data_IF_629917623672
#
_entry.id   IF_629917623672
#
_cell.length_a   1.000
_cell.length_b   1.000
_cell.length_c   1.000
_cell.angle_alpha   90.00
_cell.angle_beta   90.00
_cell.angle_gamma   90.00
#
_symmetry.space_group_name_H-M   'P 1'
#
loop_
_entity.id
_entity.type
_entity.pdbx_description
1 polymer ?
#
# COMPACT_ATOMS: atom_id res chain seq x y z
N UNK A 1 -15.41 17.68 -6.98
CA UNK A 1 -16.44 17.36 -8.18
C UNK A 1 -17.43 16.58 -7.39
N UNK A 2 -16.86 15.71 -6.02
CA UNK A 2 -18.34 15.14 -5.33
C UNK A 2 -19.04 15.84 -4.86
N UNK A 3 -19.19 16.73 -4.28
CA UNK A 3 -20.28 17.57 -3.71
C UNK A 3 -21.29 17.85 -4.41
N UNK A 4 -20.88 18.20 -5.84
CA UNK A 4 -21.75 17.95 -6.97
C UNK A 4 -22.75 17.00 -7.31
N UNK A 5 -21.65 15.67 -6.92
CA UNK A 5 -22.77 14.52 -7.12
C UNK A 5 -23.51 14.03 -6.01
N UNK A 6 -23.07 14.38 -4.97
CA UNK A 6 -23.96 14.10 -3.72
C UNK A 6 -25.12 15.26 -3.57
N UNK A 7 -25.20 16.44 -4.16
CA UNK A 7 -26.37 17.26 -4.23
C UNK A 7 -27.45 16.49 -5.40
N UNK A 8 -26.99 16.25 -6.23
CA UNK A 8 -27.68 15.70 -7.83
C UNK A 8 -27.95 14.31 -7.10
N UNK A 9 -27.59 13.58 -6.18
CA UNK A 9 -27.99 12.29 -5.80
C UNK A 9 -29.68 12.56 -5.01
N UNK A 10 -28.92 13.32 -4.23
CA UNK A 10 -29.91 14.27 -3.03
C UNK A 10 -31.36 14.49 -3.81
N UNK A 11 -30.79 15.75 -4.74
CA UNK A 11 -32.52 15.98 -5.14
C UNK A 11 -33.24 14.86 -6.09
N UNK A 12 -32.02 13.80 -7.16
CA UNK A 12 -33.38 13.18 -7.27
C UNK A 12 -33.72 12.12 -6.74
N UNK A 13 -33.02 11.50 -5.48
CA UNK A 13 -33.85 11.64 -4.18
C UNK A 13 -34.97 12.13 -3.93
N UNK A 14 -34.96 13.49 -3.54
CA UNK A 14 -36.16 14.14 -3.55
C UNK A 14 -36.92 14.35 -4.47
N UNK A 15 -36.85 14.26 -5.74
CA UNK A 15 -38.01 14.27 -6.55
C UNK A 15 -38.52 12.88 -6.31
N UNK A 16 -37.96 11.50 -6.58
CA UNK A 16 -39.04 10.50 -6.29
C UNK A 16 -39.49 10.18 -4.94
N UNK A 17 -39.38 10.86 -4.06
CA UNK A 17 -39.95 11.24 -3.28
C UNK A 17 -41.21 12.22 -2.96
N UNK A 18 -41.39 13.27 -3.61
CA UNK A 18 -42.20 14.44 -4.31
C UNK A 18 -43.18 13.75 -5.44
N UNK A 19 -42.85 12.80 -5.98
CA UNK A 19 -43.80 12.27 -6.85
C UNK A 19 -44.48 11.41 -6.37
N UNK A 20 -43.91 10.30 -5.55
CA UNK A 20 -44.72 9.50 -4.42
C UNK A 20 -45.80 10.13 -4.04
N UNK A 21 -45.50 11.39 -3.27
CA UNK A 21 -46.35 11.69 -2.41
C UNK A 21 -47.48 12.84 -2.83
N UNK A 22 -46.71 13.70 -4.05
CA UNK A 22 -47.85 14.72 -4.63
C UNK A 22 -48.27 13.56 -5.91
N UNK A 23 -47.70 12.68 -6.59
CA UNK A 23 -48.31 12.14 -7.69
C UNK A 23 -47.31 13.03 -9.00
N UNK A 24 -48.43 12.84 -9.85
CA UNK A 24 -47.22 13.53 -11.47
C UNK A 24 -47.96 15.08 -11.12
N UNK A 25 -49.72 14.68 -10.54
CA UNK A 25 -50.05 16.42 -10.33
C UNK A 25 -49.54 17.32 -9.06
N UNK A 26 -48.08 17.92 -9.12
CA UNK A 26 -47.84 18.56 -7.76
C UNK A 26 -49.38 19.61 -7.33
N UNK A 27 -49.67 19.04 -6.49
CA UNK A 27 -51.30 19.51 -6.02
C UNK A 27 -50.66 21.23 -6.08
N UNK A 28 -51.32 21.92 -7.38
CA UNK A 28 -51.39 23.27 -7.78
C UNK A 28 -52.35 24.72 -6.62
N UNK A 29 -53.22 23.53 -4.91
CA UNK A 29 -53.46 24.42 -3.90
C UNK A 29 -52.81 23.79 -3.19
N UNK A 30 -51.76 25.31 -2.61
CA UNK A 30 -50.42 24.72 -1.44
C UNK A 30 -51.46 24.22 0.17
N UNK A 31 -52.39 23.45 -0.06
CA UNK A 31 -52.41 22.15 1.17
C UNK A 31 -51.68 21.05 0.94
N UNK A 32 -51.18 21.20 2.49
CA UNK A 32 -50.27 19.66 2.13
C UNK A 32 -51.14 18.43 2.37
N UNK A 33 -50.66 17.31 1.60
CA UNK A 33 -51.31 15.95 1.63
C UNK A 33 -51.13 15.37 3.18
N UNK A 34 -52.03 14.91 3.75
CA UNK A 34 -52.76 14.63 5.16
C UNK A 34 -52.56 13.10 5.16
N UNK A 35 -51.51 12.87 4.56
CA UNK A 35 -50.75 11.36 4.46
C UNK A 35 -51.35 11.06 6.05
N UNK A 36 -50.83 11.12 6.71
CA UNK A 36 -50.57 10.82 8.25
C UNK A 36 -52.27 10.60 8.53
N UNK A 37 -53.29 11.46 8.26
CA UNK A 37 -54.67 11.10 8.72
C UNK A 37 -55.41 10.15 8.21
N UNK A 38 -54.86 10.05 6.82
CA UNK A 38 -55.36 9.44 5.81
C UNK A 38 -54.99 7.49 6.29
N UNK A 39 -53.39 7.84 6.47
CA UNK A 39 -53.12 6.20 7.17
C UNK A 39 -53.41 6.25 8.54
N UNK A 40 -53.54 7.08 9.63
CA UNK A 40 -54.48 6.91 10.96
C UNK A 40 -55.64 6.19 10.36
N UNK A 41 -56.68 6.60 9.52
CA UNK A 41 -58.15 6.10 8.85
C UNK A 41 -58.17 4.48 8.47
N UNK A 42 -56.97 4.60 7.68
CA UNK A 42 -56.93 2.94 6.93
C UNK A 42 -56.20 2.04 8.37
N UNK A 43 -55.68 2.71 8.95
CA UNK A 43 -55.02 1.95 10.18
C UNK A 43 -56.21 1.36 10.99
N UNK A 44 -57.15 2.42 11.62
CA UNK A 44 -58.08 2.51 12.29
C UNK A 44 -59.36 1.08 11.52
N UNK A 45 -59.54 1.16 10.65
CA UNK A 45 -60.10 0.73 9.07
C UNK A 45 -59.68 -0.47 9.26
N UNK A 46 -58.67 -0.61 9.26
CA UNK A 46 -58.13 -2.22 9.18
C UNK A 46 -58.16 -2.68 10.21
N UNK A 47 -57.51 -2.16 11.49
CA UNK A 47 -57.71 -3.03 13.29
C UNK A 47 -59.03 -3.55 13.31
N UNK A 48 -60.07 -2.26 12.56
CA UNK A 48 -61.62 -2.85 13.06
C UNK A 48 -61.76 -4.33 12.37
N UNK A 49 -61.53 -4.21 11.16
CA UNK A 49 -61.81 -5.46 10.14
C UNK A 49 -60.83 -6.33 10.60
N UNK A 50 -59.87 -6.72 11.09
CA UNK A 50 -59.06 -7.55 11.64
C UNK A 50 -59.50 -8.03 13.04
N UNK A 51 -60.05 -7.23 13.41
CA UNK A 51 -60.68 -7.90 15.06
C UNK A 51 -62.05 -8.56 14.73
N UNK A 52 -62.75 -7.64 13.95
CA UNK A 52 -64.26 -8.70 13.40
C UNK A 52 -63.69 -9.67 12.92
N UNK A 53 -62.80 -10.27 12.06
CA UNK A 53 -62.68 -11.87 11.42
C UNK A 53 -61.45 -12.48 12.06
N UNK A 54 -61.47 -13.50 12.73
CA UNK A 54 -60.26 -14.23 13.00
C UNK A 54 -59.24 -14.30 12.63
N UNK A 55 -59.76 -14.99 11.10
CA UNK A 55 -58.88 -15.20 10.04
C UNK A 55 -58.02 -13.96 9.81
N UNK A 56 -58.83 -12.65 9.54
CA UNK A 56 -57.87 -11.44 8.65
C UNK A 56 -56.97 -11.09 10.14
N UNK A 57 -56.83 -11.19 11.47
CA UNK A 57 -56.20 -10.95 12.68
C UNK A 57 -55.13 -11.63 12.31
N UNK A 58 -55.06 -13.17 12.08
CA UNK A 58 -54.59 -14.49 12.14
C UNK A 58 -53.37 -13.70 10.74
N UNK A 59 -53.84 -13.73 10.02
CA UNK A 59 -53.11 -13.31 8.27
C UNK A 59 -52.49 -11.56 8.68
N UNK A 60 -53.36 -10.50 9.41
CA UNK A 60 -52.23 -9.25 9.43
C UNK A 60 -50.84 -9.66 10.34
N UNK A 61 -50.97 -10.62 11.43
CA UNK A 61 -50.24 -11.06 12.33
C UNK A 61 -48.67 -11.92 11.15
N UNK A 62 -49.59 -12.65 10.31
CA UNK A 62 -48.45 -13.28 9.47
C UNK A 62 -47.78 -12.69 8.62
N UNK A 63 -48.81 -11.75 8.51
CA UNK A 63 -47.86 -10.80 6.86
C UNK A 63 -46.67 -10.41 7.46
N UNK A 64 -46.24 -10.10 8.44
CA UNK A 64 -44.87 -9.62 8.84
C UNK A 64 -43.82 -11.02 8.51
N UNK A 65 -44.64 -11.71 9.10
CA UNK A 65 -43.48 -13.24 9.19
C UNK A 65 -43.06 -13.70 7.61
N UNK A 66 -44.94 -13.70 6.79
CA UNK A 66 -44.21 -14.18 5.55
C UNK A 66 -43.46 -12.97 4.95
N UNK A 67 -43.43 -12.16 4.86
CA UNK A 67 -42.80 -11.36 4.38
C UNK A 67 -41.37 -11.45 4.59
N UNK A 68 -40.82 -12.09 5.39
CA UNK A 68 -39.49 -12.91 5.88
C UNK A 68 -39.19 -13.93 5.28
N UNK A 69 -40.02 -14.57 5.22
CA UNK A 69 -39.91 -15.83 4.15
C UNK A 69 -40.25 -16.17 2.97
N UNK A 70 -40.56 -14.58 2.23
CA UNK A 70 -41.10 -14.46 0.90
C UNK A 70 -39.29 -13.56 0.23
N UNK A 71 -38.71 -13.33 1.91
CA UNK A 71 -37.34 -12.59 1.18
C UNK A 71 -36.24 -13.91 0.56
N UNK A 72 -35.87 -13.61 -0.48
CA UNK A 72 -34.50 -14.71 -1.10
C UNK A 72 -33.60 -14.93 -0.25
N UNK A 73 -33.04 -13.74 0.65
CA UNK A 73 -31.60 -14.13 1.28
C UNK A 73 -32.48 -14.73 2.25
N UNK A 74 -33.90 -14.93 3.09
CA UNK A 74 -34.02 -15.72 4.22
C UNK A 74 -34.07 -17.76 3.57
N UNK A 75 -34.62 -17.65 2.87
CA UNK A 75 -34.36 -19.00 2.00
C UNK A 75 -33.04 -19.44 1.56
N UNK A 76 -32.49 -18.73 1.22
CA UNK A 76 -30.84 -19.00 1.06
C UNK A 76 -30.15 -19.59 2.18
N UNK A 77 -30.08 -18.86 3.30
CA UNK A 77 -30.10 -19.62 4.59
C UNK A 77 -30.32 -20.62 5.29
N UNK A 78 -31.46 -21.13 4.65
CA UNK A 78 -32.72 -22.10 5.41
C UNK A 78 -32.28 -23.73 5.06
N UNK A 79 -31.61 -23.85 3.60
CA UNK A 79 -31.59 -25.10 3.13
C UNK A 79 -30.11 -25.55 2.45
N UNK A 80 -29.31 -26.19 3.22
CA UNK A 80 -28.24 -26.45 2.69
C UNK A 80 -28.80 -28.03 3.30
N UNK A 81 -28.95 -29.57 2.18
CA UNK A 81 -29.53 -30.22 3.33
C UNK A 81 -28.06 -30.90 3.82
N UNK A 82 -28.51 -31.73 4.95
CA UNK A 82 -27.33 -31.81 5.58
C UNK A 82 -26.50 -33.13 4.51
N UNK A 83 -27.34 -33.91 3.28
CA UNK A 83 -26.06 -34.73 2.32
C UNK A 83 -25.78 -33.92 2.13
N UNK A 84 -25.90 -32.66 1.42
CA UNK A 84 -25.60 -31.97 0.46
C UNK A 84 -24.47 -31.09 1.22
N UNK A 85 -24.17 -30.49 2.57
CA UNK A 85 -23.08 -30.05 3.62
C UNK A 85 -22.00 -31.47 3.38
N UNK A 86 -22.66 -32.92 3.75
CA UNK A 86 -21.61 -33.80 3.54
C UNK A 86 -20.48 -34.21 2.43
N UNK A 87 -21.20 -33.91 0.91
CA UNK A 87 -20.73 -33.81 -0.26
C UNK A 87 -19.88 -32.62 -0.34
N UNK A 88 -20.18 -31.48 0.06
CA UNK A 88 -19.29 -30.51 0.05
C UNK A 88 -18.23 -30.61 0.79
N UNK A 89 -18.36 -31.03 2.08
CA UNK A 89 -17.34 -31.02 2.86
C UNK A 89 -16.26 -32.09 1.81
N UNK A 90 -16.63 -33.19 1.46
CA UNK A 90 -15.68 -34.16 0.89
C UNK A 90 -14.88 -33.74 -0.31
N UNK A 91 -15.88 -32.94 -0.94
CA UNK A 91 -15.37 -32.14 -2.22
C UNK A 91 -14.56 -31.06 -2.03
N UNK A 92 -14.49 -30.30 -0.45
CA UNK A 92 -13.52 -29.50 -0.39
C UNK A 92 -12.25 -29.89 0.49
N UNK A 93 -12.30 -31.19 1.00
CA UNK A 93 -11.40 -32.07 2.04
C UNK A 93 -10.02 -31.52 1.65
N UNK A 94 -9.41 -31.75 0.29
CA UNK A 94 -7.83 -31.17 -0.05
C UNK A 94 -7.80 -29.73 0.56
N UNK A 95 -9.08 -28.84 -0.12
CA UNK A 95 -9.07 -27.65 0.15
C UNK A 95 -8.78 -26.94 1.56
N UNK A 96 -9.87 -27.83 2.41
CA UNK A 96 -9.39 -27.21 3.39
C UNK A 96 -8.35 -27.67 4.30
N UNK A 97 -7.44 -29.28 4.25
CA UNK A 97 -6.47 -29.63 4.23
C UNK A 97 -5.27 -28.94 4.23
N UNK A 98 -5.59 -28.17 2.99
CA UNK A 98 -4.49 -27.31 1.85
C UNK A 98 -4.59 -26.07 3.18
N UNK A 99 -5.41 -25.19 3.59
CA UNK A 99 -5.69 -24.35 4.31
C UNK A 99 -5.12 -24.44 5.57
N UNK A 100 -5.66 -25.49 6.28
CA UNK A 100 -5.28 -25.72 7.40
C UNK A 100 -3.62 -25.92 7.58
N UNK A 101 -2.99 -26.57 6.76
CA UNK A 101 -1.62 -26.88 6.90
C UNK A 101 -0.89 -25.41 6.63
N UNK A 102 -1.41 -24.90 5.74
CA UNK A 102 -0.96 -23.19 5.70
C UNK A 102 -0.87 -22.36 6.55
N UNK A 103 -1.70 -22.46 7.66
CA UNK A 103 -2.28 -21.60 8.85
C UNK A 103 -1.61 -22.33 10.01
N UNK A 104 -1.16 -23.56 9.57
CA UNK A 104 -0.07 -23.96 11.31
C UNK A 104 1.05 -23.74 10.89
N UNK A 105 1.77 -23.13 8.92
CA UNK A 105 2.61 -22.63 9.06
C UNK A 105 2.65 -21.47 9.52
N UNK A 106 1.88 -20.32 9.49
CA UNK A 106 1.51 -18.90 9.88
C UNK A 106 1.80 -19.21 11.19
N UNK A 107 0.86 -19.75 12.03
CA UNK A 107 1.07 -19.83 13.86
C UNK A 107 2.04 -20.28 13.89
N UNK A 108 3.10 -20.96 13.30
CA UNK A 108 4.11 -21.52 14.32
C UNK A 108 5.36 -20.16 13.78
N UNK A 109 5.02 -19.43 12.39
CA UNK A 109 5.89 -17.87 12.37
C UNK A 109 5.52 -17.06 13.04
N UNK A 110 3.89 -17.02 13.72
CA UNK A 110 3.66 -16.08 14.75
C UNK A 110 4.97 -15.67 16.12
N UNK A 111 5.44 -16.34 16.06
CA UNK A 111 6.55 -15.58 17.49
C UNK A 111 7.76 -15.58 16.58
N UNK A 112 8.24 -15.63 15.17
CA UNK A 112 8.95 -14.79 15.02
C UNK A 112 8.66 -12.95 14.63
N UNK A 113 7.94 -13.10 15.01
CA UNK A 113 7.16 -11.30 14.69
C UNK A 113 7.79 -11.10 15.97
N UNK A 114 7.68 -11.48 16.88
CA UNK A 114 7.65 -10.78 18.50
C UNK A 114 9.16 -11.54 19.27
N UNK A 115 10.57 -11.78 17.77
CA UNK A 115 11.23 -11.92 17.81
C UNK A 115 12.03 -10.87 18.83
N UNK A 116 12.66 -10.89 20.16
CA UNK A 116 13.41 -9.57 20.60
C UNK A 116 14.84 -9.06 19.30
N UNK A 117 15.33 -9.92 18.92
CA UNK A 117 16.27 -9.89 17.56
C UNK A 117 15.58 -8.91 16.35
N UNK A 118 14.27 -9.10 15.83
CA UNK A 118 13.65 -8.01 15.09
C UNK A 118 12.78 -6.73 16.24
N UNK A 119 12.61 -6.60 17.18
CA UNK A 119 12.20 -5.57 18.02
C UNK A 119 13.65 -5.48 18.38
N UNK A 120 14.86 -5.90 19.03
CA UNK A 120 15.88 -5.29 19.27
C UNK A 120 16.82 -4.22 18.15
N UNK A 121 16.16 -4.54 17.07
CA UNK A 121 16.61 -3.23 15.98
C UNK A 121 15.76 -2.34 15.91
N UNK A 122 15.68 -1.65 16.94
CA UNK A 122 15.49 0.13 17.22
C UNK A 122 16.30 0.68 16.90
N UNK A 123 16.18 1.53 17.45
CA UNK A 123 17.23 2.96 16.94
C UNK A 123 18.54 2.97 17.86
N UNK A 124 18.76 2.27 18.79
CA UNK A 124 20.13 2.17 18.85
C UNK A 124 21.11 1.45 18.46
N UNK A 125 20.53 0.49 18.04
CA UNK A 125 21.55 -0.37 17.09
C UNK A 125 21.85 -0.03 15.73
N UNK A 126 20.89 0.91 15.08
CA UNK A 126 20.90 1.64 13.59
C UNK A 126 21.93 2.81 14.06
N UNK A 127 22.01 3.66 15.44
CA UNK A 127 22.33 4.54 15.40
C UNK A 127 24.10 4.08 15.57
N UNK A 128 24.15 3.14 15.98
CA UNK A 128 25.69 3.07 16.22
C UNK A 128 26.04 2.05 15.06
N UNK A 129 25.68 1.75 13.73
CA UNK A 129 25.74 1.13 13.01
C UNK A 129 25.90 1.92 11.82
N UNK A 130 25.57 3.06 12.00
CA UNK A 130 25.23 4.42 11.26
C UNK A 130 26.56 5.32 11.94
N UNK A 131 26.56 5.28 13.18
CA UNK A 131 28.20 5.84 13.89
C UNK A 131 29.38 5.22 12.94
N UNK A 132 29.21 3.75 13.43
CA UNK A 132 30.40 3.24 12.75
C UNK A 132 30.29 3.32 11.40
N UNK A 133 29.63 3.55 10.01
CA UNK A 133 29.39 3.52 9.06
C UNK A 133 30.09 5.01 9.12
N UNK A 134 30.08 5.58 9.14
CA UNK A 134 30.50 6.82 9.29
C UNK A 134 31.92 7.29 9.69
N UNK A 135 32.45 6.39 11.13
CA UNK A 135 33.80 6.63 11.46
C UNK A 135 34.85 5.77 10.72
N UNK A 136 34.10 4.56 9.84
CA UNK A 136 34.70 3.52 8.75
C UNK A 136 34.83 4.96 7.41
N UNK A 137 33.84 5.30 7.35
CA UNK A 137 34.17 6.46 5.66
C UNK A 137 34.85 7.17 5.63
N UNK A 138 34.78 8.17 7.01
CA UNK A 138 35.75 9.50 6.68
C UNK A 138 37.41 8.89 6.62
N UNK A 139 37.85 8.29 7.45
CA UNK A 139 39.17 8.05 7.58
C UNK A 139 39.34 7.15 6.00
N UNK A 140 38.58 6.48 5.24
CA UNK A 140 39.03 6.21 4.04
C UNK A 140 39.31 7.14 3.47
N UNK A 141 38.04 8.16 3.14
CA UNK A 141 38.11 9.37 1.89
C UNK A 141 38.88 10.69 2.68
N UNK A 142 39.75 10.33 3.48
CA UNK A 142 41.11 11.04 4.07
C UNK A 142 42.69 10.32 3.07
N UNK A 143 42.26 8.85 3.46
CA UNK A 143 43.68 8.55 3.03
C UNK A 143 42.89 8.38 1.69
N UNK A 144 42.43 7.80 0.70
CA UNK A 144 42.45 8.64 -0.53
C UNK A 144 42.83 9.40 -1.19
N UNK A 145 42.58 10.81 -0.71
CA UNK A 145 42.97 12.23 -0.98
C UNK A 145 44.45 11.69 -0.71
N UNK A 146 45.16 11.79 0.82
CA UNK A 146 45.99 12.11 0.59
C UNK A 146 46.91 10.77 -0.71
N UNK A 147 46.94 9.54 -0.93
CA UNK A 147 47.18 8.95 -1.52
C UNK A 147 47.22 9.07 -3.36
N UNK A 148 46.10 10.51 -3.42
CA UNK A 148 46.45 10.54 -4.79
C UNK A 148 47.34 11.96 -4.67
N UNK A 149 47.72 12.98 -3.54
CA UNK A 149 48.50 13.62 -3.55
C UNK A 149 49.72 13.11 -3.73
N UNK A 150 50.39 12.48 -2.74
CA UNK A 150 51.70 11.30 -2.66
C UNK A 150 51.55 10.51 -4.41
N UNK A 151 50.82 10.57 -5.31
CA UNK A 151 50.68 10.27 -6.42
C UNK A 151 51.52 11.05 -7.12
N UNK A 152 50.56 12.73 -7.42
CA UNK A 152 50.69 13.75 -7.92
C UNK A 152 52.07 13.87 -7.49
N UNK A 153 52.83 13.80 -6.68
CA UNK A 153 54.00 14.61 -5.87
C UNK A 153 55.47 13.56 -6.60
N UNK A 154 54.63 11.97 -6.99
CA UNK A 154 55.40 11.04 -7.29
C UNK A 154 55.47 11.39 -8.96
N UNK A 155 54.37 11.63 -9.69
CA UNK A 155 54.72 12.17 -11.29
C UNK A 155 55.51 13.75 -11.10
N UNK A 156 55.40 14.57 -10.28
CA UNK A 156 55.85 15.74 -10.74
C UNK A 156 57.60 15.68 -10.05
N UNK A 157 58.19 14.70 -9.37
CA UNK A 157 59.72 13.91 -8.78
C UNK A 157 60.19 13.62 -10.20
N UNK A 158 59.04 12.88 -11.05
CA UNK A 158 59.82 11.67 -11.47
C UNK A 158 60.06 12.59 -13.12
N UNK A 159 58.92 13.44 -13.15
CA UNK A 159 58.82 14.61 -14.28
C UNK A 159 60.45 15.12 -14.56
N UNK A 160 60.34 15.79 -12.77
CA UNK A 160 61.70 16.79 -12.68
C UNK A 160 63.21 15.91 -12.83
N UNK A 161 63.37 14.50 -12.09
CA UNK A 161 64.16 13.86 -12.92
C UNK A 161 64.60 13.47 -14.28
N UNK A 162 63.23 12.77 -14.63
CA UNK A 162 63.32 12.81 -16.14
C UNK A 162 64.19 13.72 -16.87
N UNK A 163 63.63 15.53 -17.13
CA UNK A 163 63.97 16.54 -17.23
C UNK A 163 65.43 17.23 -16.98
N UNK A 164 65.87 16.38 -15.50
CA UNK A 164 67.40 16.86 -15.38
C UNK A 164 68.10 15.91 -15.92
N UNK A 165 68.02 14.52 -16.27
CA UNK A 165 68.32 13.62 -16.94
C UNK A 165 68.88 13.67 -18.04
N UNK A 166 67.99 14.46 -18.94
CA UNK A 166 67.80 15.24 -20.35
C UNK A 166 68.85 16.36 -19.75
N UNK A 167 68.27 17.18 -19.32
CA UNK A 167 69.97 18.23 -19.53
C UNK A 167 71.15 17.64 -19.14
N UNK A 168 71.17 16.65 -18.15
CA UNK A 168 72.41 16.40 -18.38
C UNK A 168 73.10 15.67 -19.45
N UNK A 169 72.27 15.14 -19.95
CA UNK A 169 72.86 14.47 -21.50
C UNK A 169 73.00 15.40 -22.63
N UNK A 170 72.14 16.72 -22.28
CA UNK A 170 72.10 17.64 -23.55
C UNK A 170 73.52 18.40 -23.08
N UNK A 171 73.69 18.81 -21.83
CA UNK A 171 75.01 19.68 -21.47
C UNK A 171 75.90 18.81 -21.85
N UNK A 172 76.19 17.20 -21.86
CA UNK A 172 77.00 16.41 -22.02
C UNK A 172 77.57 16.26 -23.52
N UNK A 173 76.57 16.45 -24.23
CA UNK A 173 76.77 16.12 -25.61
C UNK A 173 77.21 17.55 -26.00
N UNK A 174 76.90 18.90 -25.69
CA UNK A 174 77.29 19.94 -25.56
C UNK A 174 78.67 20.19 -25.62
N UNK A 175 79.04 19.44 -24.11
CA UNK A 175 80.52 19.47 -24.15
C UNK A 175 81.39 18.92 -24.93
N UNK A 176 81.06 17.64 -25.19
CA UNK A 176 82.11 16.91 -26.06
C UNK A 176 81.79 17.51 -27.44
N UNK A 177 80.81 18.18 -27.94
CA UNK A 177 80.69 18.91 -29.60
C UNK A 177 82.07 20.04 -28.99
N UNK A 178 82.19 20.41 -27.89
CA UNK A 178 83.14 21.84 -27.61
C UNK A 178 84.74 21.20 -27.69
N UNK A 179 84.75 19.79 -26.95
CA UNK A 179 85.92 19.12 -27.06
C UNK A 179 86.41 18.71 -28.03
N UNK A 180 85.85 17.76 -28.80
CA UNK A 180 85.78 17.45 -30.49
C UNK A 180 86.35 18.49 -31.14
N UNK A 181 85.53 19.76 -30.85
CA UNK A 181 86.28 20.85 -31.83
C UNK A 181 87.50 21.41 -31.38
N UNK A 182 87.95 21.18 -30.05
CA UNK A 182 89.27 22.34 -29.85
C UNK A 182 90.40 20.68 -30.51
N UNK A 183 90.18 19.67 -30.54
CA UNK A 183 90.61 18.46 -31.04
C UNK A 183 91.15 17.51 -29.65
N UNK A 184 90.75 18.00 -28.54
CA UNK A 184 90.64 17.26 -26.93
C UNK A 184 89.80 16.08 -26.87
N UNK A 185 90.26 14.92 -27.56
CA UNK A 185 90.20 13.87 -27.32
C UNK A 185 90.82 13.10 -26.33
N UNK A 186 90.57 12.64 -24.64
CA UNK A 186 90.73 11.41 -24.15
C UNK A 186 89.66 10.40 -24.87
N UNK A 187 90.66 9.27 -25.51
CA UNK A 187 89.82 8.13 -25.95
C UNK A 187 89.59 6.76 -24.66
N UNK A 188 88.01 6.94 -24.39
CA UNK A 188 87.61 5.50 -24.22
C UNK A 188 86.02 5.45 -24.99
#
# INVERSE_FOLDING_TARGET
MDRKFEVDNLETRLETLESRIYGEKRNKGGKPVKCADSLSRVQSALANTANKRERVKILHKKIEDLLKYLDPQFTDHITVPDAMKLEFILAEEDFLLSQATLLEQVSNLQPLLDSNYIRGMTPPLLDFYLSDTILVIFPKDQTEAQSLEVKKLFEEYNKMMFLLSKQFTQWDESLRKVEEAKGIRQVE
#
